data_IF_931449407285
#
_entry.id   IF_931449407285
#
_cell.length_a   1.000
_cell.length_b   1.000
_cell.length_c   1.000
_cell.angle_alpha   90.00
_cell.angle_beta   90.00
_cell.angle_gamma   90.00
#
_symmetry.space_group_name_H-M   'P 1'
#
loop_
_entity.id
_entity.type
_entity.pdbx_description
1 polymer ?
#
# COMPACT_ATOMS: atom_id res chain seq x y z
N UNK A 1 -4.00 12.79 13.85
CA UNK A 1 -4.81 12.56 12.72
C UNK A 1 -6.38 12.12 13.54
N UNK A 2 -7.28 13.03 12.98
CA UNK A 2 -8.55 12.61 13.31
C UNK A 2 -9.63 11.06 12.74
N UNK A 3 -8.70 10.35 12.80
CA UNK A 3 -9.21 9.18 12.44
C UNK A 3 -8.85 8.14 13.61
N UNK A 4 -10.01 7.50 14.05
CA UNK A 4 -10.04 6.37 14.84
C UNK A 4 -8.58 5.09 14.42
N UNK A 5 -7.97 4.96 15.27
CA UNK A 5 -7.28 3.76 15.12
C UNK A 5 -7.60 2.53 13.97
N UNK A 6 -8.57 2.34 13.95
CA UNK A 6 -9.50 1.36 13.32
C UNK A 6 -9.59 1.12 11.86
N UNK A 7 -9.71 2.59 11.67
CA UNK A 7 -9.83 3.16 10.15
C UNK A 7 -8.84 3.97 9.66
N UNK A 8 -7.25 4.17 10.16
CA UNK A 8 -6.22 3.77 9.52
C UNK A 8 -6.03 3.19 8.28
N UNK A 9 -6.20 3.20 6.92
CA UNK A 9 -5.96 2.33 6.08
C UNK A 9 -5.88 3.34 4.92
N UNK A 10 -4.92 3.45 3.92
CA UNK A 10 -4.73 4.35 2.85
C UNK A 10 -5.42 2.98 1.76
N UNK A 11 -6.32 4.05 1.29
CA UNK A 11 -7.28 3.31 -0.09
C UNK A 11 -6.50 4.04 -1.50
N UNK A 12 -5.96 3.25 -2.46
CA UNK A 12 -5.14 3.84 -3.73
C UNK A 12 -6.89 3.11 -4.66
N UNK A 13 -6.88 3.81 -5.57
CA UNK A 13 -8.20 3.68 -6.42
C UNK A 13 -7.10 3.70 -7.90
N UNK A 14 -6.68 2.57 -8.32
CA UNK A 14 -6.37 2.67 -9.41
C UNK A 14 -7.07 2.31 -10.86
N UNK A 15 -7.77 3.22 -11.76
CA UNK A 15 -8.78 2.85 -12.58
C UNK A 15 -7.89 1.74 -13.93
N UNK A 16 -8.99 0.90 -14.26
CA UNK A 16 -8.48 -0.36 -15.08
C UNK A 16 -8.14 0.44 -16.54
N UNK A 17 -7.27 0.38 -17.04
CA UNK A 17 -6.87 0.79 -17.95
C UNK A 17 -7.13 -0.72 -19.07
N UNK A 18 -8.39 -0.32 -20.33
CA UNK A 18 -9.11 -1.35 -20.81
C UNK A 18 -8.07 -1.92 -22.28
N UNK A 19 -6.74 -1.68 -22.09
CA UNK A 19 -5.78 -2.03 -22.81
C UNK A 19 -4.23 -2.03 -22.42
N UNK A 20 -4.08 -3.50 -21.82
CA UNK A 20 -2.61 -4.22 -21.83
C UNK A 20 -1.93 -4.15 -21.14
N UNK A 21 -1.49 -4.61 -20.01
CA UNK A 21 -0.58 -3.76 -18.88
C UNK A 21 -0.61 -3.14 -18.18
N UNK A 22 -1.89 -3.56 -16.81
CA UNK A 22 -1.39 -2.45 -15.72
C UNK A 22 -0.23 -2.38 -15.20
N UNK A 23 -0.12 -1.35 -15.50
CA UNK A 23 1.58 -0.96 -14.63
C UNK A 23 1.44 -0.26 -13.55
N UNK A 24 1.56 -0.92 -12.54
CA UNK A 24 1.02 -0.65 -11.18
C UNK A 24 1.81 -0.10 -10.23
N UNK A 25 3.27 -0.39 -10.80
CA UNK A 25 4.83 0.06 -10.56
C UNK A 25 4.36 1.52 -10.62
N UNK A 26 3.74 2.04 -11.35
CA UNK A 26 4.39 3.64 -11.85
C UNK A 26 3.30 3.94 -10.94
N UNK A 27 1.86 3.88 -10.50
CA UNK A 27 0.97 4.29 -9.72
C UNK A 27 1.58 3.69 -8.15
N UNK A 28 2.54 3.60 -7.91
CA UNK A 28 2.76 2.78 -6.47
C UNK A 28 3.86 3.71 -5.81
N UNK A 29 4.83 4.27 -7.30
CA UNK A 29 5.73 4.48 -7.30
C UNK A 29 6.30 6.14 -6.37
N UNK A 30 4.79 6.87 -6.27
CA UNK A 30 5.03 7.63 -5.35
C UNK A 30 4.62 7.87 -4.36
N UNK A 31 3.85 6.48 -3.78
CA UNK A 31 3.69 5.85 -2.60
C UNK A 31 4.96 5.47 -1.74
N UNK A 32 5.81 4.52 -2.82
CA UNK A 32 6.80 4.53 -1.99
C UNK A 32 7.42 5.23 -1.99
N UNK A 33 8.03 6.43 -2.34
CA UNK A 33 8.60 7.86 -2.05
C UNK A 33 8.18 8.30 -0.77
N UNK A 34 6.93 8.59 -0.34
CA UNK A 34 5.84 9.13 0.55
C UNK A 34 6.42 7.89 1.46
N UNK A 35 6.58 6.89 1.34
CA UNK A 35 6.94 5.54 2.36
C UNK A 35 8.64 5.73 3.03
N UNK A 36 8.94 5.61 1.73
CA UNK A 36 10.34 6.15 2.48
C UNK A 36 10.91 7.36 2.84
N UNK A 37 10.26 8.57 2.67
CA UNK A 37 10.28 9.88 3.49
C UNK A 37 9.90 10.01 4.81
N UNK A 38 8.45 8.98 5.07
CA UNK A 38 8.03 8.94 6.21
C UNK A 38 9.34 7.97 7.26
N UNK A 39 9.74 7.34 6.74
CA UNK A 39 10.16 6.00 7.45
C UNK A 39 11.63 6.66 7.99
N UNK A 40 12.32 7.22 6.99
CA UNK A 40 14.16 7.27 7.41
C UNK A 40 13.87 9.13 7.69
N UNK A 41 13.20 9.98 7.13
CA UNK A 41 13.40 10.92 7.70
C UNK A 41 12.34 11.81 8.50
N UNK A 42 11.02 11.17 8.49
CA UNK A 42 10.13 11.78 8.89
C UNK A 42 9.45 12.71 8.93
N UNK A 43 7.90 13.32 8.90
CA UNK A 43 7.67 14.76 8.59
C UNK A 43 7.17 15.29 9.94
N UNK A 44 7.26 16.58 9.61
CA UNK A 44 6.69 17.42 11.00
C UNK A 44 5.16 17.36 10.78
N UNK A 45 4.50 16.62 12.01
CA UNK A 45 3.54 16.96 11.81
C UNK A 45 2.53 17.67 13.21
N UNK A 46 1.45 18.47 13.08
CA UNK A 46 0.60 19.16 14.30
C UNK A 46 -0.57 17.84 14.63
N UNK A 47 -0.26 17.27 15.98
CA UNK A 47 -1.53 16.63 16.53
C UNK A 47 -2.19 18.10 17.10
N UNK A 48 -3.35 17.76 16.74
CA UNK A 48 -4.35 18.71 17.54
C UNK A 48 -5.30 18.14 19.07
N UNK A 49 -4.45 16.97 19.10
CA UNK A 49 -5.17 16.21 20.37
C UNK A 49 -4.75 16.99 21.18
N UNK A 50 -3.22 17.07 21.39
CA UNK A 50 -2.02 17.76 22.52
C UNK A 50 -1.50 18.93 21.94
N UNK A 51 -2.14 19.48 21.12
CA UNK A 51 -1.88 20.79 20.54
C UNK A 51 -0.13 20.95 20.12
N UNK A 52 0.48 20.16 19.70
CA UNK A 52 1.70 19.85 19.81
C UNK A 52 2.24 19.43 18.71
N UNK A 53 3.16 19.98 18.22
CA UNK A 53 4.15 19.21 17.07
C UNK A 53 5.08 18.52 17.21
N UNK A 54 4.79 17.53 16.46
CA UNK A 54 5.95 15.98 16.44
C UNK A 54 6.43 15.69 14.98
N UNK A 55 8.04 14.71 15.04
CA UNK A 55 7.98 14.03 14.05
C UNK A 55 7.06 12.98 13.72
N UNK A 56 6.62 13.27 12.70
CA UNK A 56 5.87 11.69 12.88
C UNK A 56 6.61 10.94 11.55
N UNK A 57 6.61 9.86 11.75
CA UNK A 57 7.34 8.32 10.88
C UNK A 57 6.30 7.13 11.23
N UNK A 58 5.99 6.83 9.85
CA UNK A 58 5.02 5.39 9.51
C UNK A 58 5.56 4.86 8.91
N UNK A 59 5.44 3.50 8.58
CA UNK A 59 5.81 2.62 7.69
C UNK A 59 4.73 1.32 7.50
N UNK A 60 4.57 1.16 6.15
CA UNK A 60 3.57 0.30 5.90
C UNK A 60 3.51 -1.54 6.21
N UNK A 61 2.98 -2.14 6.91
CA UNK A 61 2.62 -3.28 7.46
C UNK A 61 2.10 -4.54 6.87
N UNK A 62 1.23 -4.06 6.11
CA UNK A 62 -0.18 -4.70 5.08
C UNK A 62 -0.62 -4.61 4.17
N UNK A 63 -0.78 -4.83 2.48
CA UNK A 63 -1.39 -4.49 1.67
C UNK A 63 -2.78 -5.04 1.82
N UNK A 64 -4.23 -4.75 1.80
CA UNK A 64 -5.00 -5.92 1.45
C UNK A 64 -5.46 -5.33 -0.21
N UNK A 65 -5.09 -6.98 -0.98
CA UNK A 65 -5.43 -6.92 -2.18
C UNK A 65 -6.33 -7.98 -2.47
N UNK A 66 -7.21 -7.59 -3.61
CA UNK A 66 -7.75 -8.70 -4.07
C UNK A 66 -7.11 -9.92 -5.01
N UNK A 67 -7.53 -10.99 -5.57
CA UNK A 67 -6.90 -11.89 -6.01
C UNK A 67 -5.61 -11.42 -7.30
N UNK A 68 -6.42 -10.85 -8.71
CA UNK A 68 -5.99 -9.93 -9.61
C UNK A 68 -4.98 -9.37 -9.08
N UNK A 69 -5.13 -8.30 -7.97
CA UNK A 69 -3.96 -7.33 -7.82
C UNK A 69 -3.23 -7.80 -7.44
N UNK A 70 -3.42 -8.79 -6.01
CA UNK A 70 -2.46 -9.55 -5.57
C UNK A 70 -1.15 -10.15 -6.86
N UNK A 71 -1.83 -10.76 -7.64
CA UNK A 71 -1.18 -11.69 -9.08
C UNK A 71 0.04 -9.96 -9.13
N UNK A 72 -0.38 -9.27 -9.87
CA UNK A 72 0.26 -8.19 -10.13
C UNK A 72 1.44 -7.41 -9.55
N UNK A 73 0.82 -7.55 -8.15
CA UNK A 73 1.68 -6.54 -7.40
C UNK A 73 2.92 -7.71 -6.73
N UNK A 74 2.80 -9.26 -6.72
CA UNK A 74 3.65 -10.22 -5.89
C UNK A 74 4.44 -10.75 -7.50
N UNK A 75 4.32 -10.67 -8.43
CA UNK A 75 4.32 -10.95 -9.73
C UNK A 75 4.11 -12.41 -9.85
N UNK A 76 2.68 -12.93 -9.18
CA UNK A 76 2.22 -14.10 -9.02
C UNK A 76 1.86 -14.62 -10.17
N UNK A 77 1.84 -15.43 -10.68
CA UNK A 77 1.05 -15.83 -11.74
C UNK A 77 -0.11 -16.61 -10.62
N UNK A 78 -1.88 -16.07 -11.22
CA UNK A 78 -2.73 -15.96 -10.60
C UNK A 78 -3.98 -17.01 -11.55
N UNK A 79 -3.06 -17.11 -12.71
CA UNK A 79 -4.01 -17.81 -13.96
C UNK A 79 -3.69 -19.17 -13.86
N UNK A 80 -3.13 -19.80 -13.58
CA UNK A 80 -2.51 -21.43 -13.86
C UNK A 80 -2.78 -22.14 -13.02
N UNK A 81 -2.25 -23.34 -12.76
CA UNK A 81 -2.54 -24.09 -11.75
C UNK A 81 -1.42 -24.06 -10.03
N UNK A 82 -1.19 -23.08 -10.71
CA UNK A 82 0.12 -22.19 -9.41
C UNK A 82 -0.66 -21.22 -8.84
N UNK A 83 -2.17 -21.01 -8.99
CA UNK A 83 -2.99 -19.78 -8.75
C UNK A 83 -3.21 -19.62 -7.45
N UNK A 84 -3.56 -20.57 -6.82
CA UNK A 84 -3.90 -20.28 -5.31
C UNK A 84 -2.28 -20.01 -4.59
N UNK A 85 -2.13 -18.75 -3.90
CA UNK A 85 -0.78 -18.70 -3.04
C UNK A 85 -0.76 -19.40 -1.66
N UNK A 86 -1.64 -19.77 -1.26
CA UNK A 86 -2.27 -20.71 0.00
C UNK A 86 -2.11 -22.47 0.13
N UNK A 87 -1.98 -22.58 -1.28
CA UNK A 87 -2.45 -24.06 -1.85
C UNK A 87 -1.10 -24.84 -1.98
N UNK A 88 -0.21 -23.99 -2.15
CA UNK A 88 1.09 -24.37 -2.22
C UNK A 88 2.21 -24.47 -1.24
N UNK A 89 1.55 -24.26 0.00
CA UNK A 89 1.74 -25.25 1.43
C UNK A 89 1.96 -26.27 1.40
N UNK A 90 2.91 -27.25 1.08
CA UNK A 90 2.75 -28.69 0.97
C UNK A 90 3.47 -29.64 2.49
#
# INVERSE_FOLDING_TARGET
MCMKSEYMFLMMVIPVLSNRKLRIDVYLEPLIEELFLLWHVGVLTHDHAMNQTFMMRATLMWTINDLPAYGVASEWSTADIMGCPKCMEA
#
